data_IF_549056559329
#
_entry.id   IF_549056559329
#
_cell.length_a   1.000
_cell.length_b   1.000
_cell.length_c   1.000
_cell.angle_alpha   90.00
_cell.angle_beta   90.00
_cell.angle_gamma   90.00
#
_symmetry.space_group_name_H-M   'P 1'
#
loop_
_entity.id
_entity.type
_entity.pdbx_description
1 polymer ?
#
# COMPACT_ATOMS: atom_id res chain seq x y z
N UNK A 1 11.85 -15.91 3.87
CA UNK A 1 12.16 -14.86 2.42
C UNK A 1 13.16 -13.45 2.93
N UNK A 2 14.21 -13.44 1.99
CA UNK A 2 15.26 -12.28 1.82
C UNK A 2 14.11 -11.06 1.14
N UNK A 3 14.42 -10.29 2.14
CA UNK A 3 13.14 -8.92 1.42
C UNK A 3 14.41 -8.07 0.85
N UNK A 4 15.58 -8.01 2.02
CA UNK A 4 16.76 -7.07 0.83
C UNK A 4 16.91 -7.57 -0.62
N UNK A 5 17.11 -8.84 -0.85
CA UNK A 5 17.16 -9.02 -2.12
C UNK A 5 16.23 -8.84 -3.27
N UNK A 6 14.90 -8.79 -2.83
CA UNK A 6 14.09 -8.10 -3.76
C UNK A 6 14.38 -6.63 -3.85
N UNK A 7 13.87 -6.25 -5.63
CA UNK A 7 14.50 -5.51 -6.33
C UNK A 7 13.13 -4.81 -6.14
N UNK A 8 13.55 -3.13 -5.73
CA UNK A 8 12.73 -2.36 -5.68
C UNK A 8 11.46 -1.83 -6.87
N UNK A 9 12.26 -2.44 -8.17
CA UNK A 9 11.49 -2.18 -9.48
C UNK A 9 12.14 -1.73 -10.69
N UNK A 10 11.61 -1.99 -11.87
CA UNK A 10 12.82 -1.26 -13.27
C UNK A 10 12.59 -0.55 -12.96
N UNK A 11 11.86 0.94 -12.81
CA UNK A 11 11.82 2.29 -12.85
C UNK A 11 11.29 3.13 -11.83
N UNK A 12 11.78 3.29 -10.77
CA UNK A 12 11.53 3.68 -9.30
C UNK A 12 11.36 5.41 -9.79
N UNK A 13 10.24 5.88 -9.55
CA UNK A 13 9.06 5.81 -9.02
C UNK A 13 8.26 5.59 -9.69
N UNK A 14 8.56 5.25 -10.78
CA UNK A 14 7.27 4.96 -12.53
C UNK A 14 6.79 3.74 -11.88
N UNK A 15 7.69 2.42 -12.10
CA UNK A 15 7.25 0.91 -11.71
C UNK A 15 8.22 0.50 -10.75
N UNK A 16 7.43 0.01 -9.60
CA UNK A 16 7.94 -0.56 -8.40
C UNK A 16 7.05 -1.85 -8.11
N UNK A 17 7.82 -2.23 -7.46
CA UNK A 17 7.54 -3.47 -6.87
C UNK A 17 6.77 -3.86 -5.44
N UNK A 18 5.61 -4.01 -5.16
CA UNK A 18 5.02 -4.52 -3.96
C UNK A 18 5.11 -5.74 -3.45
N UNK A 19 5.88 -6.08 -2.19
CA UNK A 19 5.38 -7.17 -1.21
C UNK A 19 4.22 -7.48 -1.13
N UNK A 20 3.18 -8.47 -1.54
CA UNK A 20 1.62 -8.62 -0.50
C UNK A 20 1.62 -9.05 0.45
N UNK A 21 1.16 -8.44 1.36
CA UNK A 21 1.26 -8.76 3.04
C UNK A 21 -0.20 -9.23 3.56
N UNK A 22 -1.56 -8.50 2.29
CA UNK A 22 -2.97 -8.92 2.55
C UNK A 22 -3.75 -8.65 1.28
N UNK A 23 -4.75 -9.95 1.09
CA UNK A 23 -4.96 -10.27 0.19
C UNK A 23 -6.47 -9.39 -0.24
N UNK A 24 -6.84 -8.88 -1.12
CA UNK A 24 -8.04 -7.83 -1.30
C UNK A 24 -9.23 -9.43 -0.86
N UNK A 25 -9.95 -8.92 -0.29
CA UNK A 25 -11.43 -9.55 0.42
C UNK A 25 -11.23 -10.63 1.46
N UNK A 26 -9.96 -10.51 1.62
CA UNK A 26 -9.74 -11.93 2.70
C UNK A 26 -9.96 -11.66 4.06
N UNK A 27 -9.79 -12.34 5.24
CA UNK A 27 -10.38 -12.27 6.27
C UNK A 27 -9.85 -11.05 7.40
N UNK A 28 -10.41 -9.92 8.19
CA UNK A 28 -10.08 -9.03 8.60
C UNK A 28 -8.85 -9.30 9.33
N UNK A 29 -7.61 -9.61 8.79
CA UNK A 29 -6.55 -10.42 9.51
C UNK A 29 -5.36 -9.56 8.80
N UNK A 30 -4.46 -8.53 9.70
CA UNK A 30 -3.44 -7.82 9.26
C UNK A 30 -2.08 -8.89 9.79
N UNK A 31 -1.80 -8.93 8.16
CA UNK A 31 -0.61 -9.80 8.28
C UNK A 31 0.61 -8.38 8.02
N UNK A 32 1.90 -8.48 8.60
CA UNK A 32 3.02 -8.17 8.53
C UNK A 32 4.11 -9.00 7.81
N UNK A 33 4.83 -8.47 6.74
CA UNK A 33 5.72 -8.91 6.95
C UNK A 33 7.28 -8.83 7.89
N UNK A 34 7.47 -10.00 8.65
CA UNK A 34 8.85 -9.44 9.54
C UNK A 34 10.19 -10.24 8.83
N UNK A 35 10.76 -8.74 8.76
CA UNK A 35 12.03 -8.68 7.51
C UNK A 35 13.08 -9.51 8.08
N UNK A 36 13.42 -9.76 9.72
CA UNK A 36 14.81 -10.23 10.14
C UNK A 36 14.38 -12.40 9.66
N UNK A 37 13.11 -12.55 10.10
CA UNK A 37 13.01 -14.02 9.99
C UNK A 37 12.30 -14.30 8.68
N UNK A 38 12.08 -12.92 7.74
CA UNK A 38 11.80 -13.67 6.39
C UNK A 38 10.57 -14.12 6.27
N UNK A 39 9.53 -14.00 7.29
CA UNK A 39 8.26 -14.66 7.14
C UNK A 39 7.33 -13.60 7.55
N UNK A 40 5.74 -14.20 6.97
CA UNK A 40 4.45 -13.22 7.23
C UNK A 40 4.38 -13.37 9.03
N UNK A 41 3.82 -12.78 9.77
CA UNK A 41 3.61 -12.91 11.14
C UNK A 41 2.11 -12.26 10.94
N UNK A 42 1.09 -12.73 11.88
CA UNK A 42 0.04 -11.94 12.38
C UNK A 42 0.19 -11.07 12.85
N UNK A 43 -0.07 -9.35 12.50
CA UNK A 43 0.03 -8.03 13.41
C UNK A 43 -0.96 -8.16 14.33
N UNK A 44 -2.30 -8.56 13.61
CA UNK A 44 -3.89 -8.34 14.33
C UNK A 44 -5.31 -8.83 13.80
N UNK A 45 -6.18 -9.16 14.83
CA UNK A 45 -7.09 -9.07 14.06
C UNK A 45 -7.56 -8.00 14.24
N UNK A 46 -8.54 -7.55 13.22
CA UNK A 46 -9.24 -6.23 12.72
C UNK A 46 -10.18 -5.66 13.51
N UNK A 47 -10.41 -5.38 14.02
CA UNK A 47 -11.29 -5.03 15.05
C UNK A 47 -13.00 -4.78 14.70
N UNK A 48 -12.90 -4.54 13.54
CA UNK A 48 -14.28 -3.45 12.41
C UNK A 48 -14.20 -4.97 11.54
N UNK A 49 -15.32 -5.50 10.92
CA UNK A 49 -15.68 -6.52 10.30
C UNK A 49 -14.83 -6.38 8.47
N UNK A 50 -14.23 -5.56 8.78
CA UNK A 50 -14.06 -5.05 7.22
C UNK A 50 -13.05 -5.65 6.51
N UNK A 51 -13.20 -6.17 5.34
CA UNK A 51 -12.01 -6.54 4.33
C UNK A 51 -11.35 -5.38 3.81
N UNK A 52 -10.30 -5.49 3.07
CA UNK A 52 -9.10 -5.18 2.36
C UNK A 52 -10.19 -4.58 0.87
N UNK A 53 -9.94 -3.64 1.00
CA UNK A 53 -10.59 -3.20 -0.66
C UNK A 53 -9.53 -3.46 -1.71
N UNK A 54 -8.28 -4.27 -1.37
CA UNK A 54 -7.65 -4.02 -2.30
C UNK A 54 -6.17 -5.29 -1.89
N UNK A 55 -5.18 -5.65 -2.48
CA UNK A 55 -3.98 -6.06 -2.20
C UNK A 55 -3.42 -4.94 -1.36
N UNK A 56 -3.10 -5.31 -0.19
CA UNK A 56 -1.97 -4.92 0.38
C UNK A 56 -0.82 -5.28 0.66
N UNK A 57 0.24 -4.08 0.85
CA UNK A 57 1.25 -5.06 0.82
C UNK A 57 2.58 -3.05 1.19
N UNK A 58 3.83 -3.57 0.66
CA UNK A 58 5.10 -2.33 0.40
C UNK A 58 5.98 -2.47 -0.34
N UNK A 59 6.74 -1.15 -0.84
CA UNK A 59 7.57 -1.58 -1.53
C UNK A 59 9.16 -1.54 -1.05
N UNK A 60 9.46 -2.76 -1.19
CA UNK A 60 11.27 -2.79 -0.23
C UNK A 60 12.20 -1.56 -1.15
N UNK A 61 13.10 -1.60 0.13
CA UNK A 61 13.89 -0.22 0.10
C UNK A 61 13.58 0.83 0.32
N UNK A 62 12.39 1.24 0.91
CA UNK A 62 11.74 2.47 1.08
C UNK A 62 11.59 2.10 2.45
N UNK A 63 11.54 3.78 3.14
CA UNK A 63 11.52 4.32 4.44
C UNK A 63 10.12 5.45 4.52
N UNK A 64 9.32 5.29 5.18
CA UNK A 64 8.12 6.40 5.48
C UNK A 64 8.47 6.94 6.47
N UNK A 65 7.96 8.62 7.11
CA UNK A 65 8.59 9.26 7.76
C UNK A 65 8.43 8.44 9.18
N UNK A 66 7.51 7.41 9.14
CA UNK A 66 7.06 6.19 10.88
C UNK A 66 7.99 5.29 11.10
N UNK A 67 9.06 5.57 9.84
CA UNK A 67 9.75 4.61 10.38
C UNK A 67 9.50 3.06 9.36
N UNK A 68 8.61 3.11 9.11
CA UNK A 68 8.22 1.99 8.01
C UNK A 68 8.59 2.02 6.66
N UNK A 69 8.64 1.15 6.10
CA UNK A 69 8.29 0.78 4.45
C UNK A 69 7.30 1.40 3.81
N UNK A 70 7.33 1.76 2.73
CA UNK A 70 6.26 2.77 2.02
C UNK A 70 5.61 2.08 2.08
N UNK A 71 4.05 1.77 2.23
CA UNK A 71 2.73 0.92 2.37
C UNK A 71 2.08 1.53 1.25
N UNK A 72 1.26 0.42 0.19
CA UNK A 72 0.74 0.45 -1.25
C UNK A 72 -0.15 -0.50 -1.28
N UNK A 73 -1.54 0.01 -1.78
CA UNK A 73 -3.22 -0.70 -1.72
C UNK A 73 -3.21 -0.87 -3.58
N UNK A 74 -2.67 -2.60 -3.99
CA UNK A 74 -2.82 -2.41 -5.48
C UNK A 74 -4.50 -2.48 -5.84
N UNK A 75 -5.28 -1.84 -6.18
CA UNK A 75 -6.31 -1.60 -6.83
C UNK A 75 -6.40 -2.66 -7.40
N UNK A 76 -6.89 -4.00 -7.41
CA UNK A 76 -6.89 -5.14 -8.38
C UNK A 76 -8.00 -5.74 -8.03
N UNK A 77 -8.97 -6.73 -8.86
CA UNK A 77 -9.99 -7.48 -8.72
C UNK A 77 -9.93 -8.91 -7.77
N UNK A 78 -8.41 -9.14 -7.74
CA UNK A 78 -7.75 -10.47 -8.03
C UNK A 78 -6.84 -10.69 -6.37
N UNK A 79 -7.56 -11.56 -5.61
CA UNK A 79 -6.42 -11.79 -4.03
C UNK A 79 -5.60 -12.38 -4.95
N UNK A 80 -4.27 -11.88 -3.93
CA UNK A 80 -3.00 -12.29 -4.83
C UNK A 80 -2.30 -12.92 -3.74
N UNK A 81 -1.17 -13.99 -3.61
CA UNK A 81 -0.89 -14.51 -2.46
C UNK A 81 0.27 -13.96 -1.85
N UNK A 82 -0.17 -13.56 -0.27
CA UNK A 82 0.59 -13.15 0.63
C UNK A 82 1.98 -13.68 0.34
N UNK A 83 2.80 -12.83 0.46
CA UNK A 83 4.62 -13.45 -0.39
C UNK A 83 4.85 -12.92 -1.54
N UNK A 84 3.78 -12.71 -2.58
CA UNK A 84 3.93 -12.53 -3.71
C UNK A 84 4.74 -11.34 -4.06
N UNK A 85 5.60 -11.03 -5.15
CA UNK A 85 5.99 -9.89 -5.40
C UNK A 85 5.07 -9.03 -6.67
N UNK A 86 4.59 -7.77 -6.91
CA UNK A 86 3.25 -7.93 -8.40
C UNK A 86 4.39 -6.61 -8.38
N UNK A 87 5.03 -6.59 -9.82
CA UNK A 87 4.95 -5.08 -10.79
C UNK A 87 3.76 -3.87 -10.60
N UNK A 88 3.94 -2.57 -9.76
CA UNK A 88 2.52 -1.56 -10.09
C UNK A 88 2.99 -0.56 -10.57
N UNK A 89 2.30 0.22 -11.00
CA UNK A 89 2.47 1.50 -11.61
C UNK A 89 1.64 2.90 -10.51
N UNK A 90 2.48 3.53 -9.57
CA UNK A 90 1.48 4.58 -8.91
C UNK A 90 0.38 5.18 -9.41
N UNK A 91 -0.87 5.44 -9.00
CA UNK A 91 -2.03 5.96 -9.51
C UNK A 91 -2.86 7.26 -8.67
N UNK A 92 -1.69 7.27 -7.41
CA UNK A 92 -2.37 8.22 -6.24
C UNK A 92 -2.41 7.82 -5.04
N UNK A 93 -2.56 8.46 -3.86
CA UNK A 93 -2.14 9.01 -2.34
C UNK A 93 -2.84 9.34 -1.75
N UNK A 94 -3.17 8.10 -0.78
CA UNK A 94 -4.31 8.96 0.45
C UNK A 94 -3.61 9.28 1.46
N UNK A 95 -3.99 10.68 1.43
CA UNK A 95 -3.21 11.70 2.88
C UNK A 95 -3.86 11.53 4.02
N UNK A 96 -3.28 10.68 5.14
CA UNK A 96 -3.79 10.83 6.27
C UNK A 96 -2.75 11.33 7.44
N UNK A 97 -3.46 11.18 8.39
CA UNK A 97 -2.61 11.46 9.81
C UNK A 97 -3.64 10.29 10.73
N UNK A 98 -3.06 10.05 12.04
CA UNK A 98 -3.38 9.40 12.75
C UNK A 98 -2.45 9.33 14.14
N UNK A 99 -2.61 8.64 15.00
CA UNK A 99 -2.18 8.49 16.46
C UNK A 99 -0.81 8.56 16.51
N UNK A 100 -0.34 8.14 15.86
CA UNK A 100 1.63 8.34 15.70
C UNK A 100 2.11 9.37 14.65
N UNK A 101 0.93 9.87 14.07
CA UNK A 101 1.91 11.15 12.96
C UNK A 101 0.92 10.98 11.37
N UNK A 102 2.02 11.47 11.07
CA UNK A 102 1.32 11.11 9.28
C UNK A 102 1.44 9.82 8.70
N UNK A 103 0.60 9.30 7.78
CA UNK A 103 0.23 8.19 7.68
C UNK A 103 0.05 7.88 5.70
N UNK A 104 0.75 7.84 4.75
CA UNK A 104 0.64 8.05 3.50
C UNK A 104 0.02 6.39 3.24
N UNK A 105 -1.16 6.40 2.40
CA UNK A 105 -1.18 5.00 1.50
C UNK A 105 -0.90 5.21 0.14
N UNK A 106 0.05 4.80 -0.63
CA UNK A 106 0.14 4.75 -1.95
C UNK A 106 -0.77 3.98 -2.52
N UNK A 107 -1.66 4.21 -3.65
CA UNK A 107 -2.70 3.42 -4.61
C UNK A 107 -2.06 3.09 -5.62
N UNK A 108 -2.21 2.26 -6.16
CA UNK A 108 -1.50 1.74 -7.39
C UNK A 108 -2.20 0.29 -8.27
N UNK A 109 -1.75 0.20 -9.33
CA UNK A 109 -2.23 -0.92 -10.71
C UNK A 109 -1.60 -1.73 -10.95
N UNK A 110 -1.77 -3.02 -11.02
CA UNK A 110 -1.03 -3.93 -11.99
C UNK A 110 -0.19 -3.45 -13.26
N UNK A 111 0.90 -3.60 -13.95
CA UNK A 111 1.75 -3.22 -14.66
C UNK A 111 1.05 -3.80 -16.04
N UNK A 112 1.32 -3.26 -17.23
CA UNK A 112 0.36 -3.70 -18.43
C UNK A 112 0.92 -5.00 -18.86
N UNK A 113 2.09 -5.18 -18.69
CA UNK A 113 2.59 -6.36 -18.93
C UNK A 113 1.67 -7.68 -18.43
N UNK A 114 1.51 -7.32 -17.04
CA UNK A 114 0.81 -8.49 -16.25
C UNK A 114 -0.88 -8.68 -16.57
N UNK A 115 -1.35 -7.62 -16.80
CA UNK A 115 -3.23 -7.65 -17.22
C UNK A 115 -2.97 -6.33 -17.92
N UNK A 116 -3.54 -6.24 -18.72
CA UNK A 116 -4.38 -5.00 -19.70
C UNK A 116 -5.55 -4.28 -19.16
N UNK A 117 -6.17 -4.53 -17.71
CA UNK A 117 -6.92 -4.52 -17.51
C UNK A 117 -7.14 -3.07 -16.72
N UNK A 118 -6.05 -2.70 -16.39
CA UNK A 118 -5.74 -1.06 -15.87
C UNK A 118 -4.83 -0.50 -16.84
N UNK A 119 -4.71 -0.85 -18.17
CA UNK A 119 -3.33 -0.17 -18.92
C UNK A 119 -3.99 1.30 -18.96
N UNK A 120 -5.31 1.75 -19.06
CA UNK A 120 -6.16 3.10 -19.40
C UNK A 120 -5.98 3.81 -18.02
N UNK A 121 -5.42 3.05 -16.50
CA UNK A 121 -5.62 3.93 -15.70
C UNK A 121 -4.55 4.41 -15.46
N UNK A 122 -3.99 5.97 -15.16
CA UNK A 122 -2.90 6.44 -14.79
C UNK A 122 -3.24 7.44 -13.33
N UNK A 123 -4.52 7.53 -13.10
CA UNK A 123 -4.33 8.78 -12.32
C UNK A 123 -5.70 7.62 -11.24
N UNK A 124 -5.57 8.04 -10.36
CA UNK A 124 -6.73 7.49 -8.91
C UNK A 124 -8.25 7.54 -9.72
N UNK A 125 -8.75 8.87 -10.18
CA UNK A 125 -9.94 9.30 -10.92
C UNK A 125 -10.20 8.37 -12.09
N UNK A 126 -9.10 8.12 -12.96
CA UNK A 126 -9.22 6.60 -13.92
C UNK A 126 -10.55 5.53 -13.48
N UNK A 127 -10.20 5.26 -12.24
CA UNK A 127 -10.95 3.93 -11.65
C UNK A 127 -12.75 4.61 -11.60
N UNK A 128 -13.53 3.60 -11.48
CA UNK A 128 -14.51 3.50 -11.26
C UNK A 128 -14.68 4.78 -9.62
N UNK A 129 -15.27 5.39 -9.44
CA UNK A 129 -15.12 6.69 -8.15
C UNK A 129 -15.78 5.65 -7.05
N UNK A 130 -16.99 4.51 -7.44
CA UNK A 130 -17.44 4.06 -5.67
C UNK A 130 -15.63 3.04 -5.58
N UNK A 131 -14.90 2.60 -6.49
CA UNK A 131 -13.59 1.65 -5.80
C UNK A 131 -12.90 3.20 -5.09
N UNK A 132 -12.49 4.21 -5.47
CA UNK A 132 -11.21 4.76 -4.81
C UNK A 132 -12.51 5.25 -3.40
N UNK A 133 -13.68 5.25 -3.56
CA UNK A 133 -14.26 5.59 -2.36
C UNK A 133 -14.28 4.92 -1.35
N UNK A 134 -14.21 3.33 -1.98
CA UNK A 134 -14.23 2.16 -1.16
C UNK A 134 -12.91 2.37 -0.59
N UNK A 135 -11.45 2.44 -1.39
CA UNK A 135 -10.26 2.71 -0.66
C UNK A 135 -10.30 3.71 0.48
N UNK A 136 -11.04 4.86 -0.03
CA UNK A 136 -10.77 5.67 0.86
C UNK A 136 -11.48 5.93 2.27
N UNK A 137 -12.89 4.99 2.37
CA UNK A 137 -13.90 4.64 3.06
C UNK A 137 -12.85 3.54 4.32
N UNK A 138 -12.58 2.47 3.57
CA UNK A 138 -11.58 0.98 4.28
C UNK A 138 -10.79 2.24 5.32
N UNK A 139 -9.71 2.90 4.37
CA UNK A 139 -8.92 3.68 5.93
C UNK A 139 -9.33 4.93 6.87
N UNK A 140 -10.31 4.70 6.03
CA UNK A 140 -10.57 6.34 7.50
C UNK A 140 -11.06 5.64 8.53
N UNK A 141 -11.82 3.93 8.57
CA UNK A 141 -12.62 3.43 9.28
C UNK A 141 -12.64 2.08 9.61
N UNK A 142 -11.19 1.61 9.30
CA UNK A 142 -10.79 0.03 9.86
C UNK A 142 -10.38 -0.25 11.07
N UNK A 143 -10.27 0.85 12.27
CA UNK A 143 -9.46 1.35 13.11
C UNK A 143 -10.85 1.66 14.59
N UNK A 144 -11.67 1.61 13.68
CA UNK A 144 -12.72 2.64 14.40
C UNK A 144 -13.31 1.90 15.88
N UNK A 145 -12.92 0.62 15.99
CA UNK A 145 -13.38 0.12 17.32
C UNK A 145 -11.81 -0.19 18.29
N UNK A 146 -11.06 0.14 17.83
CA UNK A 146 -10.01 0.24 18.38
C UNK A 146 -9.81 1.18 19.12
N UNK A 147 -9.67 0.63 20.62
CA UNK A 147 -9.78 2.16 21.96
C UNK A 147 -8.07 2.56 21.71
N UNK A 148 -8.37 3.96 21.70
CA UNK A 148 -7.32 4.82 21.16
C UNK A 148 -6.83 5.16 20.12
N UNK A 149 -7.49 4.50 18.88
CA UNK A 149 -6.89 4.78 17.40
C UNK A 149 -7.81 5.77 17.10
N UNK A 150 -7.16 6.75 16.24
CA UNK A 150 -8.24 7.15 14.94
C UNK A 150 -7.62 7.46 13.89
N UNK A 151 -8.32 8.26 12.87
CA UNK A 151 -7.74 8.06 11.47
C UNK A 151 -8.32 9.37 11.27
N UNK A 152 -7.62 10.80 10.76
CA UNK A 152 -7.92 11.63 9.88
C UNK A 152 -7.71 11.59 8.20
N UNK A 153 -8.63 11.45 7.47
CA UNK A 153 -8.57 11.68 5.83
C UNK A 153 -8.70 13.16 5.92
N UNK A 154 -7.06 13.38 5.07
CA UNK A 154 -6.81 14.78 4.51
C UNK A 154 -6.58 14.96 3.25
N UNK A 155 -7.06 14.03 2.42
CA UNK A 155 -7.43 14.31 0.80
C UNK A 155 -6.50 13.08 0.04
N UNK A 156 -6.76 13.53 -0.88
CA UNK A 156 -6.41 12.06 -2.11
C UNK A 156 -5.08 13.52 -3.01
N UNK A 157 -3.73 12.93 -3.04
CA UNK A 157 -2.83 13.32 -3.85
C UNK A 157 -2.96 12.63 -5.35
N UNK A 158 -2.84 13.27 -6.25
CA UNK A 158 -2.79 12.73 -8.02
C UNK A 158 -1.61 11.62 -8.30
N UNK A 159 -1.41 11.19 -9.08
CA UNK A 159 0.01 10.09 -9.37
C UNK A 159 1.34 10.36 -9.26
N UNK A 160 1.22 12.15 -9.47
CA UNK A 160 2.65 12.83 -9.48
C UNK A 160 3.11 13.13 -7.84
N UNK A 161 1.81 13.25 -7.18
CA UNK A 161 1.87 12.97 -5.39
C UNK A 161 2.58 11.50 -5.14
N UNK A 162 1.99 10.57 -5.46
CA UNK A 162 2.22 9.37 -5.33
C UNK A 162 4.00 9.00 -5.66
N UNK A 163 4.18 9.30 -6.66
CA UNK A 163 5.71 9.32 -7.32
C UNK A 163 6.69 10.09 -6.25
N UNK A 164 6.38 11.70 -6.07
CA UNK A 164 7.21 12.08 -5.52
C UNK A 164 7.46 11.51 -3.84
N UNK A 165 6.24 11.23 -3.20
CA UNK A 165 6.01 10.06 -1.60
C UNK A 165 7.21 9.30 -1.79
N UNK A 166 7.00 8.32 -2.86
CA UNK A 166 7.84 6.96 -3.21
C UNK A 166 9.55 7.74 -3.05
N UNK A 167 9.72 8.98 -4.09
CA UNK A 167 10.91 8.84 -4.41
C UNK A 167 11.21 9.92 -3.23
N UNK A 168 11.04 10.19 -2.31
CA UNK A 168 11.31 10.68 -0.88
C UNK A 168 11.63 9.45 0.21
N UNK A 169 10.48 8.02 -0.22
CA UNK A 169 10.77 6.78 0.67
C UNK A 169 12.32 6.30 0.72
N UNK A 170 12.42 6.67 -0.66
CA UNK A 170 13.83 5.66 -1.28
C UNK A 170 15.08 6.25 -0.86
N UNK A 171 15.01 7.72 -0.79
CA UNK A 171 16.16 9.15 -0.20
C UNK A 171 15.95 8.66 0.86
N UNK A 172 14.78 8.45 1.89
CA UNK A 172 14.96 8.28 3.20
C UNK A 172 15.62 6.84 3.89
N UNK A 173 15.49 6.17 3.23
CA UNK A 173 16.34 4.37 2.81
C UNK A 173 17.36 4.45 3.10
N UNK A 174 18.33 5.30 1.65
CA UNK A 174 19.52 5.18 1.57
C UNK A 174 20.33 6.44 2.86
N UNK A 175 19.68 7.27 3.00
CA UNK A 175 19.94 7.55 4.64
C UNK A 175 19.96 7.00 5.75
N UNK A 176 19.13 6.31 6.47
CA UNK A 176 19.12 5.51 7.03
C UNK A 176 19.61 4.23 7.54
N UNK A 177 20.75 3.74 6.11
CA UNK A 177 21.35 2.66 6.25
C UNK A 177 22.55 2.75 6.18
#
# INVERSE_FOLDING_TARGET
VDIDAISIGSDPPHDVNVVIEVPIGGEPIKYEMDKKAGTLVVDRFLYTPMRYPGNYGFIPHTLSADGDPCDVLVANTRPIIPGAVIGVRPIGVLMMTDEAGGDEKIVAVPLPKLTQRYAHVHNYTDLPEITWRQIEHFFAHYKDLEPGKWVKFNGWGDADAARRVIAESIERAKQGS
#
